data_IF_698257766157
#
_entry.id   IF_698257766157
#
_cell.length_a   1.000
_cell.length_b   1.000
_cell.length_c   1.000
_cell.angle_alpha   90.00
_cell.angle_beta   90.00
_cell.angle_gamma   90.00
#
_symmetry.space_group_name_H-M   'P 1'
#
loop_
_entity.id
_entity.type
_entity.pdbx_description
1 polymer ?
#
# COMPACT_ATOMS: atom_id res chain seq x y z
N UNK A 1 -9.90 8.12 11.75
CA UNK A 1 -8.43 8.72 12.41
C UNK A 1 -7.42 8.77 11.51
N UNK A 2 -6.24 9.30 12.20
CA UNK A 2 -5.12 9.39 11.27
C UNK A 2 -4.26 8.44 11.64
N UNK A 3 -3.00 8.04 10.65
CA UNK A 3 -2.14 6.78 11.16
C UNK A 3 -0.91 8.00 11.48
N UNK A 4 -0.17 7.46 12.56
CA UNK A 4 1.40 8.57 13.09
C UNK A 4 1.91 8.06 12.16
N UNK A 5 3.30 8.74 12.06
CA UNK A 5 4.33 8.35 11.09
C UNK A 5 5.06 7.24 11.54
N UNK A 6 5.25 6.05 11.18
CA UNK A 6 5.97 5.12 12.07
C UNK A 6 6.41 4.12 11.03
N UNK A 7 6.97 2.67 11.29
CA UNK A 7 6.92 1.24 10.99
C UNK A 7 5.86 0.40 10.89
N UNK A 8 5.63 0.38 10.05
CA UNK A 8 4.22 -0.51 9.78
C UNK A 8 3.98 -2.18 8.90
N UNK A 9 3.97 -2.81 9.52
CA UNK A 9 3.59 -3.84 8.02
C UNK A 9 1.96 -3.20 7.61
N UNK A 10 1.79 -3.73 6.08
CA UNK A 10 1.01 -3.00 5.53
C UNK A 10 -0.27 -4.87 4.68
N UNK A 11 -1.43 -4.77 5.32
CA UNK A 11 -1.98 -6.07 5.38
C UNK A 11 -3.00 -5.83 4.82
N UNK A 12 -3.41 -6.78 3.58
CA UNK A 12 -4.92 -6.50 3.31
C UNK A 12 -5.72 -7.04 4.40
N UNK A 13 -7.15 -6.38 4.30
CA UNK A 13 -8.32 -6.62 5.11
C UNK A 13 -8.83 -8.10 4.44
N UNK A 14 -8.93 -8.78 3.43
CA UNK A 14 -9.53 -9.82 2.93
C UNK A 14 -8.69 -11.04 2.74
N UNK A 15 -7.13 -11.13 2.14
CA UNK A 15 -6.39 -11.87 2.13
C UNK A 15 -5.66 -12.12 3.10
N UNK A 16 -5.54 -11.28 4.02
CA UNK A 16 -4.53 -11.55 4.96
C UNK A 16 -3.34 -11.62 4.13
N UNK A 17 -2.67 -11.11 3.03
CA UNK A 17 -1.66 -11.33 2.70
C UNK A 17 -1.49 -9.51 2.79
N UNK A 18 0.30 -9.50 2.73
CA UNK A 18 1.18 -8.40 3.21
C UNK A 18 1.69 -7.69 1.86
N UNK A 19 1.79 -6.58 1.60
CA UNK A 19 2.24 -5.67 0.81
C UNK A 19 3.56 -5.91 0.69
N UNK A 20 4.00 -6.05 0.01
CA UNK A 20 5.73 -6.54 -0.12
C UNK A 20 6.12 -5.78 -1.62
N UNK A 21 7.76 -5.03 -1.59
CA UNK A 21 8.37 -4.88 -3.03
C UNK A 21 9.11 -6.03 -3.08
N UNK A 22 9.35 -6.89 -4.56
CA UNK A 22 10.30 -7.92 -3.93
C UNK A 22 11.65 -8.03 -4.39
N UNK A 23 11.99 -6.51 -5.21
CA UNK A 23 13.14 -6.40 -5.65
C UNK A 23 13.23 -4.45 -5.88
N UNK A 24 14.79 -4.13 -5.52
CA UNK A 24 14.52 -2.74 -5.40
C UNK A 24 14.56 -2.30 -7.57
N UNK A 25 14.51 -2.40 -7.86
CA UNK A 25 14.68 -2.32 -9.53
C UNK A 25 12.95 -1.24 -9.44
N UNK A 26 13.27 -0.26 -10.41
CA UNK A 26 12.67 0.72 -10.32
C UNK A 26 11.41 0.35 -11.50
N UNK A 27 9.83 0.67 -11.17
CA UNK A 27 9.19 0.33 -11.55
C UNK A 27 8.55 -1.22 -11.45
N UNK A 28 9.09 -2.02 -10.30
CA UNK A 28 8.90 -3.45 -9.70
C UNK A 28 7.81 -3.07 -8.85
N UNK A 29 6.96 -4.17 -9.74
CA UNK A 29 5.61 -4.09 -8.59
C UNK A 29 5.40 -4.32 -6.89
N UNK A 30 4.37 -3.60 -6.29
CA UNK A 30 4.27 -3.93 -4.95
C UNK A 30 3.16 -5.18 -5.04
N UNK A 31 3.61 -6.09 -4.73
CA UNK A 31 2.72 -7.50 -4.53
C UNK A 31 2.47 -8.13 -3.35
N UNK A 32 1.37 -8.96 -3.78
CA UNK A 32 0.86 -9.77 -2.48
C UNK A 32 1.93 -10.57 -1.79
N UNK A 33 1.99 -11.05 -0.39
CA UNK A 33 2.64 -12.10 0.32
C UNK A 33 2.09 -12.57 1.43
N UNK A 34 2.83 -14.32 1.53
CA UNK A 34 2.21 -14.22 2.95
C UNK A 34 2.86 -13.66 4.34
N UNK A 35 2.54 -13.74 4.98
CA UNK A 35 3.06 -13.52 6.42
C UNK A 35 4.14 -14.19 6.66
N UNK A 36 5.65 -13.83 7.03
CA UNK A 36 6.35 -14.37 7.53
C UNK A 36 7.44 -14.78 6.18
N UNK A 37 6.91 -14.63 4.73
CA UNK A 37 7.66 -15.98 3.67
C UNK A 37 9.34 -15.46 3.06
N UNK A 38 9.40 -14.13 4.00
CA UNK A 38 10.85 -13.24 3.82
C UNK A 38 11.68 -14.31 4.75
N UNK A 39 12.41 -15.28 4.83
CA UNK A 39 12.94 -16.28 5.78
C UNK A 39 13.23 -15.62 6.89
N UNK A 40 12.97 -14.85 7.81
CA UNK A 40 12.06 -14.43 9.74
C UNK A 40 11.58 -12.89 8.95
N UNK A 41 12.28 -12.06 8.39
CA UNK A 41 12.19 -10.68 8.86
C UNK A 41 10.68 -10.49 8.37
N UNK A 42 9.78 -9.07 8.83
CA UNK A 42 8.42 -8.73 8.38
C UNK A 42 8.81 -7.92 7.38
N UNK A 43 7.75 -7.35 6.33
CA UNK A 43 8.20 -6.67 5.41
C UNK A 43 7.49 -4.92 5.52
N UNK A 44 8.31 -4.27 6.13
CA UNK A 44 8.22 -3.44 6.82
C UNK A 44 8.00 -1.96 6.30
N UNK A 45 7.34 -1.28 6.01
CA UNK A 45 6.61 -0.12 5.52
C UNK A 45 7.26 1.21 6.42
N UNK A 46 7.79 1.92 6.04
CA UNK A 46 8.33 3.41 6.87
C UNK A 46 7.19 4.30 5.97
N UNK A 47 6.09 4.48 6.74
CA UNK A 47 4.47 5.50 6.57
C UNK A 47 5.08 6.54 6.98
N UNK A 48 5.41 7.74 5.86
CA UNK A 48 5.29 9.25 6.99
C UNK A 48 4.31 10.06 6.91
N UNK A 49 3.58 10.67 7.68
CA UNK A 49 2.60 11.90 7.64
C UNK A 49 3.12 13.25 6.90
N UNK A 50 2.81 14.13 6.17
CA UNK A 50 3.77 15.05 5.67
C UNK A 50 2.71 16.75 5.68
N UNK A 51 1.59 15.93 6.61
CA UNK A 51 0.58 17.01 6.56
C UNK A 51 -0.94 17.09 6.24
N UNK A 52 -1.66 17.54 6.18
CA UNK A 52 -2.84 17.71 5.32
C UNK A 52 -3.38 16.15 4.81
N UNK A 53 -3.20 15.35 6.28
CA UNK A 53 -3.80 14.18 5.67
C UNK A 53 -2.98 13.14 4.26
N UNK A 54 -1.85 13.73 4.12
CA UNK A 54 -1.40 13.23 2.82
C UNK A 54 0.17 12.26 3.70
N UNK A 55 0.15 11.47 2.73
CA UNK A 55 1.44 10.21 3.46
C UNK A 55 2.43 10.09 2.34
N UNK A 56 3.73 9.24 2.74
CA UNK A 56 4.14 8.91 2.11
C UNK A 56 4.61 6.89 2.57
N UNK A 57 4.95 6.07 1.12
CA UNK A 57 5.02 4.59 1.92
C UNK A 57 6.65 4.45 1.13
N UNK A 58 7.61 3.87 1.97
CA UNK A 58 9.00 3.53 1.49
C UNK A 58 9.16 1.98 2.32
N UNK A 59 9.62 1.89 1.25
CA UNK A 59 10.00 0.34 1.77
C UNK A 59 11.16 0.31 2.11
N UNK A 60 11.22 -0.40 3.46
CA UNK A 60 12.43 -0.43 4.54
C UNK A 60 13.54 -1.45 3.74
N UNK A 61 13.51 -2.14 3.05
CA UNK A 61 14.40 -3.28 2.58
C UNK A 61 15.00 -2.65 1.58
N UNK A 62 14.66 -1.47 0.65
CA UNK A 62 14.41 -1.50 -0.82
C UNK A 62 15.18 -0.14 -0.95
N UNK A 63 14.24 0.49 0.50
CA UNK A 63 14.83 2.25 0.60
C UNK A 63 13.52 3.00 -0.79
N UNK A 64 13.02 1.93 -1.64
CA UNK A 64 12.10 2.62 -2.73
C UNK A 64 9.99 3.20 -2.26
N UNK A 65 9.82 4.08 -2.58
CA UNK A 65 8.67 4.23 -2.95
C UNK A 65 7.03 4.03 -3.56
N UNK A 66 6.14 3.64 -2.56
CA UNK A 66 5.29 2.88 -3.60
C UNK A 66 4.81 4.30 -4.35
N UNK A 67 4.50 4.18 -5.82
CA UNK A 67 3.86 4.68 -6.77
C UNK A 67 3.08 4.30 -7.32
N UNK A 68 2.08 4.74 -8.00
CA UNK A 68 1.31 4.82 -9.14
C UNK A 68 1.20 5.21 -10.59
N UNK A 69 2.65 6.04 -10.31
CA UNK A 69 2.76 6.65 -11.90
C UNK A 69 2.29 8.12 -11.78
N UNK A 70 2.32 8.66 -13.04
CA UNK A 70 1.72 10.41 -13.17
C UNK A 70 0.17 9.87 -13.60
N UNK A 71 -0.95 10.10 -13.56
CA UNK A 71 -2.47 10.48 -13.95
C UNK A 71 -2.50 8.79 -13.29
N UNK A 72 -3.11 8.57 -12.18
CA UNK A 72 -4.10 7.45 -12.05
C UNK A 72 -4.73 6.95 -12.52
N UNK A 73 -4.75 5.57 -13.03
CA UNK A 73 -5.92 5.20 -13.98
C UNK A 73 -5.81 3.78 -13.03
N UNK A 74 -7.75 3.37 -13.72
CA UNK A 74 -7.76 1.87 -12.82
C UNK A 74 -7.02 0.98 -13.25
N UNK A 75 -7.36 -0.01 -12.53
CA UNK A 75 -6.31 -1.52 -12.95
C UNK A 75 -4.56 -0.92 -13.21
N UNK A 76 -4.23 0.25 -12.94
CA UNK A 76 -2.48 0.75 -13.01
C UNK A 76 -2.20 -0.24 -11.53
N UNK A 77 -1.07 -0.81 -12.09
CA UNK A 77 -0.09 -1.29 -10.95
C UNK A 77 0.70 -0.16 -9.79
N UNK A 78 1.08 -0.50 -8.47
CA UNK A 78 1.44 -0.03 -7.94
C UNK A 78 2.99 -0.47 -7.81
N UNK A 79 3.74 0.49 -7.81
CA UNK A 79 5.08 0.23 -8.06
C UNK A 79 6.33 0.58 -7.54
N UNK A 80 7.23 0.28 -7.42
CA UNK A 80 8.59 0.77 -6.51
C UNK A 80 9.30 2.03 -7.39
N UNK A 81 9.61 3.33 -6.90
CA UNK A 81 10.07 4.42 -7.17
C UNK A 81 10.97 4.58 -6.73
N UNK A 82 11.94 5.70 -7.14
CA UNK A 82 13.09 6.14 -6.20
C UNK A 82 12.58 7.60 -5.63
N UNK A 83 11.58 8.31 -6.16
CA UNK A 83 10.90 9.22 -5.68
C UNK A 83 8.98 9.04 -5.09
N UNK A 84 9.51 9.44 -3.92
CA UNK A 84 8.39 9.96 -3.13
C UNK A 84 7.23 10.71 -3.86
N UNK A 85 6.12 9.58 -4.02
CA UNK A 85 4.34 10.10 -4.07
C UNK A 85 3.66 9.87 -2.82
N UNK A 86 2.80 10.94 -2.80
CA UNK A 86 1.97 11.31 -2.19
C UNK A 86 0.95 10.48 -2.09
N UNK A 87 -0.02 10.00 -1.21
CA UNK A 87 -1.15 9.14 -1.28
C UNK A 87 -1.80 9.61 0.23
N UNK A 88 -3.09 9.92 0.00
CA UNK A 88 -4.61 10.04 1.21
C UNK A 88 -4.47 8.68 1.51
N UNK A 89 -4.55 8.39 3.24
CA UNK A 89 -5.23 7.43 4.49
C UNK A 89 -6.43 7.30 4.65
N UNK A 90 -7.89 6.96 4.51
CA UNK A 90 -8.67 7.25 4.60
C UNK A 90 -9.04 6.15 5.65
N UNK A 91 -9.82 6.11 7.07
CA UNK A 91 -10.17 5.32 8.05
C UNK A 91 -11.73 5.03 7.09
N UNK A 92 -12.38 3.88 7.17
CA UNK A 92 -13.59 3.78 6.57
C UNK A 92 -14.32 2.92 7.76
N UNK A 93 -15.34 2.69 7.36
CA UNK A 93 -16.44 2.55 8.41
C UNK A 93 -16.19 1.60 9.90
N UNK A 94 -15.56 0.97 9.25
CA UNK A 94 -15.16 -0.63 10.27
C UNK A 94 -13.56 0.19 10.68
N UNK A 95 -13.51 0.15 12.47
CA UNK A 95 -12.52 1.28 12.84
C UNK A 95 -11.29 0.72 12.59
N UNK A 96 -10.08 0.92 12.06
CA UNK A 96 -8.45 -0.01 11.91
C UNK A 96 -8.59 -0.35 10.45
N UNK A 97 -9.49 -0.55 9.31
CA UNK A 97 -9.85 -0.54 8.07
C UNK A 97 -9.55 0.48 6.98
N UNK A 98 -8.42 1.04 6.42
CA UNK A 98 -7.98 2.27 5.69
C UNK A 98 -8.13 1.82 4.16
N UNK A 99 -8.33 2.79 3.36
CA UNK A 99 -8.00 2.78 1.65
C UNK A 99 -6.73 3.61 2.07
N UNK A 100 -5.97 3.51 0.21
CA UNK A 100 -4.95 4.16 0.21
C UNK A 100 -5.19 4.81 -1.18
N UNK A 101 -4.79 6.15 -1.17
CA UNK A 101 -5.95 6.89 -2.50
C UNK A 101 -4.73 7.52 -3.28
N UNK A 102 -4.45 7.75 -4.49
CA UNK A 102 -3.71 8.67 -5.07
C UNK A 102 -4.24 10.17 -4.68
N UNK A 103 -3.33 11.15 -4.38
CA UNK A 103 -3.70 12.27 -4.81
C UNK A 103 -4.70 13.02 -5.64
N UNK A 104 -4.44 12.69 -7.09
CA UNK A 104 -4.52 12.96 -8.22
C UNK A 104 -6.27 12.58 -8.71
N UNK A 105 -6.14 11.61 -7.92
CA UNK A 105 -7.53 10.64 -8.25
C UNK A 105 -8.21 10.33 -6.86
N UNK A 106 -9.77 10.90 -6.86
CA UNK A 106 -10.54 10.66 -5.55
C UNK A 106 -11.12 9.42 -5.78
N UNK A 107 -11.37 9.47 -6.65
CA UNK A 107 -12.33 7.29 -6.96
C UNK A 107 -11.56 6.13 -7.01
N UNK A 108 -10.30 6.11 -6.80
CA UNK A 108 -9.48 5.03 -6.78
C UNK A 108 -8.40 5.03 -5.76
N UNK A 109 -8.31 3.44 -5.20
CA UNK A 109 -7.67 3.33 -4.22
C UNK A 109 -6.85 1.74 -4.57
N UNK A 110 -6.05 1.87 -3.26
CA UNK A 110 -5.16 0.49 -3.54
C UNK A 110 -5.87 -0.67 -3.38
N UNK A 111 -5.68 -1.96 -4.09
CA UNK A 111 -6.56 -3.25 -3.86
C UNK A 111 -5.56 -3.90 -4.65
N UNK A 112 -6.20 -5.34 -4.15
CA UNK A 112 -5.37 -6.54 -4.33
C UNK A 112 -6.22 -7.28 -5.62
N UNK A 113 -6.63 -7.12 -6.47
CA UNK A 113 -7.53 -8.09 -7.41
C UNK A 113 -7.70 -9.43 -7.40
N UNK A 114 -7.10 -10.42 -6.55
CA UNK A 114 -7.41 -11.47 -6.09
C UNK A 114 -6.28 -11.61 -4.62
N UNK A 115 -6.38 -13.02 -4.29
CA UNK A 115 -6.07 -13.32 -2.87
C UNK A 115 -4.80 -14.48 -3.56
N UNK A 116 -4.36 -14.43 -4.37
CA UNK A 116 -2.81 -15.03 -4.90
C UNK A 116 -1.89 -14.69 -4.25
N UNK A 117 -0.47 -14.93 -3.97
CA UNK A 117 0.74 -14.74 -4.03
C UNK A 117 1.57 -13.91 -4.95
N UNK A 118 2.08 -13.50 -4.77
CA UNK A 118 3.03 -12.05 -5.93
C UNK A 118 1.54 -11.64 -7.31
N UNK A 119 0.69 -11.43 -6.34
CA UNK A 119 -0.39 -10.64 -7.76
C UNK A 119 -0.14 -9.03 -7.05
N UNK A 120 0.36 -8.16 -8.34
CA UNK A 120 0.37 -7.06 -8.11
C UNK A 120 -0.69 -6.36 -7.37
N UNK A 121 -0.61 -5.08 -6.42
CA UNK A 121 -1.72 -4.34 -6.27
C UNK A 121 -1.84 -3.16 -7.08
N UNK A 122 -2.48 -2.71 -7.17
CA UNK A 122 -3.65 -2.16 -8.18
C UNK A 122 -4.20 -1.13 -7.89
N UNK A 123 -4.31 -0.33 -8.29
CA UNK A 123 -5.68 0.89 -8.75
C UNK A 123 -7.04 0.19 -9.17
N UNK A 124 -7.63 0.41 -7.92
CA UNK A 124 -9.28 0.08 -7.96
C UNK A 124 -10.08 1.05 -7.24
N UNK A 125 -11.57 0.51 -7.78
CA UNK A 125 -12.99 2.25 -7.89
C UNK A 125 -13.49 1.67 -6.54
N UNK A 126 -13.28 0.58 -6.00
CA UNK A 126 -14.76 0.29 -4.71
C UNK A 126 -13.99 0.23 -3.65
N UNK A 127 -14.52 1.39 -2.74
CA UNK A 127 -13.88 1.58 -1.33
C UNK A 127 -14.39 0.75 -0.33
N UNK A 128 -15.71 0.37 -1.10
CA UNK A 128 -16.05 -0.39 0.09
C UNK A 128 -15.71 -2.15 -0.01
N UNK A 129 -15.13 -2.40 -1.14
CA UNK A 129 -14.64 -3.70 -1.12
C UNK A 129 -13.24 -3.95 0.05
N UNK A 130 -13.37 -5.20 0.73
CA UNK A 130 -12.77 -5.46 1.54
C UNK A 130 -11.48 -5.77 1.13
N UNK A 131 -10.92 -5.88 -0.47
CA UNK A 131 -9.55 -5.76 -1.20
C UNK A 131 -9.35 -4.61 -0.86
N UNK A 132 -9.45 -3.91 -1.08
CA UNK A 132 -9.39 -2.07 -1.09
C UNK A 132 -9.30 -1.87 -0.10
N UNK A 133 -9.31 -2.62 1.10
CA UNK A 133 -9.03 -2.27 2.43
C UNK A 133 -7.67 -2.67 2.96
N UNK A 134 -7.24 -1.78 3.42
CA UNK A 134 -5.61 -2.15 4.44
C UNK A 134 -5.54 -1.95 5.90
N UNK A 135 -4.87 -2.97 6.63
CA UNK A 135 -4.94 -2.97 8.43
C UNK A 135 -3.33 -2.63 8.14
N UNK A 136 -3.20 -1.64 9.40
CA UNK A 136 -1.73 -1.22 9.45
C UNK A 136 -1.43 -1.49 10.76
N UNK A 137 -0.41 -2.22 11.10
CA UNK A 137 0.26 -3.47 11.76
C UNK A 137 1.37 -2.30 12.57
N UNK A 138 1.39 -2.13 13.65
CA UNK A 138 2.44 -1.19 14.04
C UNK A 138 4.01 -2.13 14.70
N UNK A 139 5.09 -1.52 14.18
CA UNK A 139 6.30 -2.75 14.34
C UNK A 139 7.10 -1.93 15.32
#
# INVERSE_FOLDING_TARGET
>A
MTISTGRYIIQNVRSKNQLQLADPNDGSPLQATAPGSLGSLPVLWNIVQLGNGKYTFQNQTHASYASCGNRASLDAEIVGRDRPQQFAIQEGRVRGRYTISPTDSTNLCWGLPDDELDTPAVLASSFTDSRNQWEFIRS
#
